data_IF_288587841158
#
_entry.id   IF_288587841158
#
_cell.length_a   1.000
_cell.length_b   1.000
_cell.length_c   1.000
_cell.angle_alpha   90.00
_cell.angle_beta   90.00
_cell.angle_gamma   90.00
#
_symmetry.space_group_name_H-M   'P 1'
#
loop_
_entity.id
_entity.type
_entity.pdbx_description
1 polymer ?
#
# COMPACT_ATOMS: atom_id res chain seq x y z
N UNK A 1 2.15 14.15 24.47
CA UNK A 1 3.07 13.60 24.19
C UNK A 1 3.39 12.49 23.35
N UNK A 2 4.06 12.48 22.51
CA UNK A 2 3.71 11.86 21.38
C UNK A 2 4.74 10.10 21.50
N UNK A 3 4.76 9.28 21.15
CA UNK A 3 5.90 7.79 21.38
C UNK A 3 6.44 7.71 20.35
N UNK A 4 7.53 7.65 20.02
CA UNK A 4 8.97 7.18 19.15
C UNK A 4 8.45 6.44 18.35
N UNK A 5 7.92 4.73 19.17
CA UNK A 5 6.81 4.13 18.30
C UNK A 5 6.10 4.46 17.38
N UNK A 6 5.51 5.30 17.77
CA UNK A 6 4.22 6.28 16.90
C UNK A 6 4.59 6.76 15.97
N UNK A 7 6.05 7.78 16.37
CA UNK A 7 6.48 8.42 15.53
C UNK A 7 7.45 7.70 14.03
N UNK A 8 7.51 6.23 14.54
CA UNK A 8 8.30 5.52 13.46
C UNK A 8 7.11 4.87 12.46
N UNK A 9 6.32 4.56 13.34
CA UNK A 9 5.34 3.87 12.33
C UNK A 9 4.41 5.27 11.47
N UNK A 10 4.03 6.28 11.79
CA UNK A 10 3.80 7.06 11.43
C UNK A 10 4.70 7.42 10.04
N UNK A 11 5.66 7.61 10.62
CA UNK A 11 7.42 7.71 9.02
C UNK A 11 6.58 6.40 8.09
N UNK A 12 6.51 5.39 8.64
CA UNK A 12 6.86 4.35 8.01
C UNK A 12 5.54 4.19 6.87
N UNK A 13 4.22 4.57 7.26
CA UNK A 13 2.80 4.98 6.76
C UNK A 13 3.08 6.22 5.59
N UNK A 14 4.03 7.06 6.26
CA UNK A 14 3.86 8.60 4.70
C UNK A 14 4.91 7.86 4.28
N UNK A 15 6.01 6.88 4.10
CA UNK A 15 6.92 6.37 2.79
C UNK A 15 6.36 5.66 2.51
N UNK A 16 5.11 4.56 2.72
CA UNK A 16 4.54 4.11 1.97
C UNK A 16 3.34 4.87 1.15
N UNK A 17 2.62 5.67 1.43
CA UNK A 17 1.78 6.77 0.60
C UNK A 17 2.69 7.06 -0.47
N UNK A 18 3.72 7.80 -0.12
CA UNK A 18 4.74 8.61 -0.97
C UNK A 18 5.00 7.65 -2.16
N UNK A 19 5.38 6.38 -1.96
CA UNK A 19 5.95 5.44 -2.58
C UNK A 19 4.12 4.62 -3.99
N UNK A 20 3.19 4.64 -3.43
CA UNK A 20 2.29 4.65 -4.16
C UNK A 20 2.07 5.57 -4.89
N UNK A 21 2.12 7.12 -4.74
CA UNK A 21 2.11 7.82 -5.61
C UNK A 21 3.40 7.82 -6.63
N UNK A 22 4.46 7.68 -6.47
CA UNK A 22 5.40 7.70 -7.20
C UNK A 22 5.19 6.41 -8.28
N UNK A 23 4.24 5.52 -7.95
CA UNK A 23 3.99 4.65 -8.69
C UNK A 23 2.55 4.73 -9.30
N UNK A 24 1.93 5.98 -9.58
CA UNK A 24 1.05 6.29 -9.83
C UNK A 24 -0.58 6.03 -9.47
N UNK A 25 -0.14 5.78 -8.31
CA UNK A 25 -1.27 5.02 -7.88
C UNK A 25 -2.03 5.89 -7.08
N UNK A 26 -3.40 5.83 -6.82
CA UNK A 26 -4.05 6.88 -5.47
C UNK A 26 -3.77 6.14 -4.69
N UNK A 27 -3.47 6.83 -3.62
CA UNK A 27 -2.81 6.59 -2.21
C UNK A 27 -3.52 5.43 -1.39
N UNK A 28 -5.19 6.34 -1.57
CA UNK A 28 -6.48 5.94 -0.60
C UNK A 28 -7.06 4.63 -1.11
N UNK A 29 -6.88 4.42 -2.43
CA UNK A 29 -7.35 2.78 -2.76
C UNK A 29 -5.71 2.19 -2.70
N UNK A 30 -4.93 2.34 -3.09
CA UNK A 30 -3.71 1.75 -2.39
C UNK A 30 -3.77 0.77 -1.00
N UNK A 31 -4.01 1.82 -0.11
CA UNK A 31 -4.32 1.51 1.57
C UNK A 31 -5.87 0.88 1.68
N UNK A 32 -6.81 1.06 0.78
CA UNK A 32 -7.68 0.80 1.20
C UNK A 32 -7.99 -1.22 0.92
N UNK A 33 -7.13 -1.33 -0.35
CA UNK A 33 -6.94 -3.03 -0.98
C UNK A 33 -5.70 -3.33 -0.10
N UNK A 34 -4.58 -2.64 0.19
CA UNK A 34 -3.84 -3.44 1.76
C UNK A 34 -4.80 -3.75 3.39
N UNK A 35 -5.29 -2.66 3.49
CA UNK A 35 -6.03 -3.17 4.64
C UNK A 35 -6.67 -4.46 4.72
N UNK A 36 -7.68 -3.94 3.22
CA UNK A 36 -8.29 -5.49 3.40
C UNK A 36 -8.03 -6.82 3.13
N UNK A 37 -6.75 -6.76 2.54
CA UNK A 37 -6.07 -8.41 2.65
C UNK A 37 -5.36 -8.45 3.75
N UNK A 38 -4.24 -7.46 4.63
CA UNK A 38 -3.67 -7.81 5.15
C UNK A 38 -4.05 -8.64 6.35
N UNK A 39 -4.63 -8.97 6.48
CA UNK A 39 -5.16 -9.66 7.87
C UNK A 39 -4.79 -11.13 7.75
N UNK A 40 -5.39 -11.55 6.75
CA UNK A 40 -5.57 -12.73 6.05
C UNK A 40 -4.47 -12.87 4.92
N UNK A 41 -3.25 -12.20 4.84
CA UNK A 41 -2.02 -12.47 3.96
C UNK A 41 -1.29 -12.82 4.49
N UNK A 42 -0.97 -14.30 3.74
CA UNK A 42 0.65 -14.71 4.16
C UNK A 42 1.70 -13.72 4.53
N UNK A 43 2.26 -13.68 5.76
CA UNK A 43 3.69 -12.85 5.92
C UNK A 43 4.36 -12.95 4.95
N UNK A 44 4.64 -14.29 5.09
CA UNK A 44 6.22 -14.78 3.45
C UNK A 44 5.65 -14.13 2.60
N UNK A 45 4.55 -13.37 2.60
CA UNK A 45 4.21 -12.89 0.86
C UNK A 45 3.65 -11.17 1.06
N UNK A 46 4.56 -10.64 1.92
CA UNK A 46 3.92 -9.51 2.26
C UNK A 46 4.57 -8.34 1.13
N UNK A 47 4.97 -8.88 0.20
CA UNK A 47 5.79 -7.72 -0.40
C UNK A 47 4.85 -7.96 -1.76
N UNK A 48 3.36 -8.80 -1.76
CA UNK A 48 3.17 -8.64 -2.88
C UNK A 48 1.70 -7.85 -2.35
N UNK A 49 1.63 -6.87 -1.29
CA UNK A 49 1.44 -5.96 -0.85
C UNK A 49 1.80 -4.42 -1.65
N UNK A 50 2.96 -4.71 -1.89
CA UNK A 50 3.56 -3.61 -2.22
C UNK A 50 3.20 -2.74 -3.78
N UNK A 51 3.57 -1.45 -3.96
CA UNK A 51 2.72 -0.41 -4.64
C UNK A 51 2.80 -1.14 -5.79
N UNK A 52 3.92 -1.39 -6.60
CA UNK A 52 4.48 -2.17 -7.93
C UNK A 52 3.60 -3.10 -7.82
N UNK A 53 2.85 -4.14 -7.36
CA UNK A 53 2.06 -5.66 -7.13
C UNK A 53 0.69 -5.50 -7.47
N UNK A 54 0.37 -4.17 -6.63
CA UNK A 54 -1.07 -3.88 -6.34
C UNK A 54 -1.52 -3.03 -7.95
N UNK A 55 -0.26 -2.34 -8.29
CA UNK A 55 -1.33 -1.47 -9.03
C UNK A 55 -0.99 -1.99 -10.75
N UNK A 56 -0.50 -3.06 -10.68
CA UNK A 56 -0.21 -3.90 -11.80
C UNK A 56 -1.64 -4.25 -12.10
N UNK A 57 -2.28 -4.32 -11.39
CA UNK A 57 -3.90 -4.97 -11.87
C UNK A 57 -4.73 -3.97 -11.99
N UNK A 58 -4.74 -2.83 -11.83
CA UNK A 58 -5.63 -1.74 -11.99
C UNK A 58 -5.37 -1.05 -13.13
N UNK A 59 -4.12 -0.89 -13.61
CA UNK A 59 -3.87 -0.51 -15.05
C UNK A 59 -4.71 -1.50 -16.02
N UNK A 60 -4.50 -3.34 -15.72
CA UNK A 60 -5.29 -3.72 -16.26
C UNK A 60 -6.90 -3.74 -16.71
N UNK A 61 -7.11 -3.69 -15.03
CA UNK A 61 -8.69 -3.22 -15.05
C UNK A 61 -9.23 -2.08 -16.03
N UNK A 62 -8.57 -1.08 -16.24
CA UNK A 62 -8.67 0.09 -17.16
C UNK A 62 -8.30 -0.41 -18.72
N UNK A 63 -8.19 -1.07 -18.77
CA UNK A 63 -8.10 -1.38 -20.21
C UNK A 63 -9.00 -2.74 -20.41
N UNK A 64 -9.90 -3.55 -19.56
CA UNK A 64 -11.13 -4.04 -20.16
C UNK A 64 -12.28 -3.32 -20.09
N UNK A 65 -12.39 -2.36 -19.86
CA UNK A 65 -13.53 -1.40 -19.90
C UNK A 65 -13.38 -0.51 -21.22
#
# INVERSE_FOLDING_TARGET
MGSDAGGERAAAIYSLVETARLNGLDPQAYLRDVLARIADHPINRIDELLPWNIGGHHIEQRLAA
#
